data_IF_149732063194
#
_entry.id   IF_149732063194
#
_cell.length_a   1.000
_cell.length_b   1.000
_cell.length_c   1.000
_cell.angle_alpha   90.00
_cell.angle_beta   90.00
_cell.angle_gamma   90.00
#
_symmetry.space_group_name_H-M   'P 1'
#
loop_
_entity.id
_entity.type
_entity.pdbx_description
1 polymer ?
#
# COMPACT_ATOMS: atom_id res chain seq x y z
N UNK A 1 67.86 -115.17 -30.11
CA UNK A 1 68.97 -116.02 -30.19
C UNK A 1 70.00 -115.69 -31.45
N UNK A 2 71.25 -115.61 -31.49
CA UNK A 2 71.78 -114.47 -32.50
C UNK A 2 71.20 -113.71 -32.97
N UNK A 3 71.88 -112.49 -32.78
CA UNK A 3 73.03 -111.81 -33.22
C UNK A 3 73.07 -111.26 -34.64
N UNK A 4 73.60 -110.43 -35.33
CA UNK A 4 74.34 -108.73 -34.70
C UNK A 4 74.59 -107.54 -35.74
N UNK A 5 74.63 -106.64 -35.34
CA UNK A 5 75.53 -105.52 -35.93
C UNK A 5 75.35 -105.24 -37.70
N UNK A 6 75.05 -103.56 -37.81
CA UNK A 6 75.95 -103.25 -38.84
C UNK A 6 76.19 -103.04 -40.25
N UNK A 7 75.74 -102.33 -40.85
CA UNK A 7 76.87 -100.74 -41.33
C UNK A 7 76.37 -100.27 -42.67
N UNK A 8 76.21 -98.58 -42.78
CA UNK A 8 76.25 -97.85 -43.66
C UNK A 8 77.90 -98.00 -44.80
N UNK A 9 77.99 -97.40 -46.09
CA UNK A 9 78.88 -97.03 -46.71
C UNK A 9 79.62 -97.89 -47.83
N UNK A 10 79.99 -97.64 -48.75
CA UNK A 10 80.85 -97.66 -49.89
C UNK A 10 80.93 -98.33 -51.60
N UNK A 11 81.02 -97.65 -52.51
CA UNK A 11 81.36 -97.96 -53.77
C UNK A 11 81.91 -99.38 -54.24
N UNK A 12 82.28 -99.77 -55.30
CA UNK A 12 82.48 -99.03 -56.60
C UNK A 12 82.85 -100.04 -57.27
N UNK A 13 82.24 -99.94 -58.70
CA UNK A 13 82.58 -100.32 -59.93
C UNK A 13 81.51 -100.68 -60.92
N UNK A 14 80.66 -100.89 -62.19
CA UNK A 14 81.06 -100.58 -63.96
C UNK A 14 81.61 -101.84 -64.19
N UNK A 15 80.88 -101.82 -65.52
CA UNK A 15 80.70 -101.48 -66.45
C UNK A 15 79.73 -102.20 -67.56
N UNK A 16 79.04 -101.97 -68.21
CA UNK A 16 78.90 -101.93 -69.76
C UNK A 16 76.90 -101.94 -70.68
N UNK A 17 76.93 -100.70 -70.91
CA UNK A 17 76.19 -101.21 -72.62
C UNK A 17 74.58 -101.55 -72.53
N UNK A 18 73.54 -100.76 -73.47
CA UNK A 18 73.74 -99.67 -74.21
C UNK A 18 72.54 -99.07 -74.30
N UNK A 19 72.25 -97.61 -74.72
CA UNK A 19 70.92 -97.12 -74.78
C UNK A 19 70.36 -96.64 -75.79
N UNK A 20 69.31 -95.35 -75.73
CA UNK A 20 68.51 -95.15 -76.89
C UNK A 20 67.44 -95.70 -77.30
N UNK A 21 66.45 -94.86 -78.10
CA UNK A 21 65.85 -93.42 -77.19
C UNK A 21 64.19 -93.35 -78.10
N UNK A 22 62.96 -92.59 -76.82
CA UNK A 22 62.05 -92.33 -78.05
C UNK A 22 60.94 -91.72 -76.93
N UNK A 23 60.40 -90.40 -77.36
CA UNK A 23 59.70 -89.52 -76.27
C UNK A 23 58.33 -89.01 -76.67
N UNK A 24 57.46 -89.67 -75.49
CA UNK A 24 56.28 -88.39 -74.56
C UNK A 24 54.88 -87.82 -75.03
N UNK A 25 53.75 -88.00 -74.71
CA UNK A 25 52.88 -86.95 -74.31
C UNK A 25 51.37 -87.44 -74.88
N UNK A 26 50.23 -87.53 -74.42
CA UNK A 26 50.28 -86.53 -73.36
C UNK A 26 48.62 -86.91 -72.48
N UNK A 27 47.79 -86.20 -71.05
CA UNK A 27 46.88 -85.39 -71.16
C UNK A 27 45.72 -86.18 -70.05
N UNK A 28 45.73 -85.49 -68.94
CA UNK A 28 44.63 -85.96 -68.10
C UNK A 28 44.13 -84.95 -67.13
N UNK A 29 43.33 -85.47 -65.82
CA UNK A 29 42.12 -84.24 -65.02
C UNK A 29 41.01 -83.25 -65.58
N UNK A 30 40.38 -82.73 -64.60
CA UNK A 30 40.70 -82.87 -63.16
C UNK A 30 38.76 -83.45 -62.91
N UNK A 31 38.88 -83.72 -61.78
CA UNK A 31 37.13 -84.17 -61.02
C UNK A 31 37.56 -83.64 -59.85
N UNK A 32 36.04 -83.25 -59.04
CA UNK A 32 36.01 -82.46 -57.40
C UNK A 32 34.74 -83.18 -57.29
N UNK A 33 34.65 -83.88 -55.40
CA UNK A 33 33.83 -84.63 -54.98
C UNK A 33 33.63 -83.43 -53.18
N UNK A 34 32.45 -82.92 -53.21
CA UNK A 34 31.58 -83.01 -52.06
C UNK A 34 30.81 -81.85 -51.45
N UNK A 35 29.98 -82.01 -51.99
CA UNK A 35 28.51 -81.05 -51.44
C UNK A 35 28.20 -82.15 -50.19
N UNK A 36 28.10 -80.89 -49.24
CA UNK A 36 27.03 -81.19 -47.88
C UNK A 36 26.11 -80.42 -47.86
N UNK A 37 24.95 -80.95 -47.58
CA UNK A 37 23.53 -79.99 -47.35
C UNK A 37 23.72 -79.69 -45.98
N UNK A 38 23.06 -78.08 -45.96
CA UNK A 38 22.68 -77.45 -44.24
C UNK A 38 21.18 -77.46 -44.65
N UNK A 39 20.29 -77.77 -44.07
CA UNK A 39 18.79 -77.65 -43.65
C UNK A 39 19.05 -76.89 -42.39
N UNK A 40 18.63 -75.45 -42.44
CA UNK A 40 17.41 -74.76 -41.33
C UNK A 40 16.86 -73.94 -41.95
N UNK A 41 16.02 -73.18 -41.27
CA UNK A 41 15.21 -71.67 -41.29
C UNK A 41 15.52 -70.62 -41.09
N UNK A 42 15.11 -69.64 -41.70
CA UNK A 42 15.50 -68.33 -41.74
C UNK A 42 16.84 -66.93 -42.46
N UNK A 43 15.86 -66.24 -43.32
CA UNK A 43 16.72 -65.54 -43.67
C UNK A 43 18.19 -65.31 -44.34
N UNK A 44 18.21 -65.20 -45.74
CA UNK A 44 19.40 -64.82 -46.64
C UNK A 44 20.55 -64.14 -45.63
N UNK A 45 21.88 -64.58 -46.15
CA UNK A 45 23.16 -63.86 -45.84
C UNK A 45 23.62 -64.72 -46.46
N UNK A 46 24.00 -64.40 -47.84
CA UNK A 46 25.38 -64.89 -49.00
C UNK A 46 26.58 -64.17 -48.49
N UNK A 47 27.57 -64.52 -47.84
CA UNK A 47 29.09 -63.99 -47.72
C UNK A 47 29.99 -64.59 -49.02
N UNK A 48 30.17 -62.86 -49.32
CA UNK A 48 31.77 -63.60 -50.61
C UNK A 48 32.37 -62.17 -50.76
N UNK A 49 33.53 -62.44 -50.63
CA UNK A 49 34.50 -61.22 -51.13
C UNK A 49 34.21 -60.27 -50.12
N UNK A 50 35.86 -59.62 -49.84
CA UNK A 50 35.84 -58.39 -48.82
C UNK A 50 37.41 -57.85 -49.68
N UNK A 51 38.02 -56.78 -49.12
CA UNK A 51 37.46 -55.30 -47.83
C UNK A 51 37.15 -54.03 -48.75
N UNK A 52 36.79 -52.88 -48.34
CA UNK A 52 36.33 -52.68 -46.63
C UNK A 52 35.42 -51.61 -46.69
N UNK A 53 35.31 -51.03 -45.59
CA UNK A 53 34.64 -50.01 -45.02
C UNK A 53 32.92 -49.83 -45.94
N UNK A 54 32.18 -50.66 -46.04
CA UNK A 54 30.44 -51.01 -45.70
C UNK A 54 29.71 -50.14 -46.69
N UNK A 55 29.18 -51.28 -47.63
CA UNK A 55 28.11 -51.24 -48.75
C UNK A 55 27.50 -52.43 -48.60
N UNK A 56 25.99 -52.18 -49.64
CA UNK A 56 25.35 -51.10 -49.86
C UNK A 56 23.88 -51.32 -49.74
N UNK A 57 23.02 -51.52 -50.22
CA UNK A 57 21.45 -50.55 -50.24
C UNK A 57 19.94 -51.40 -50.30
N UNK A 58 19.07 -50.97 -49.42
CA UNK A 58 17.88 -51.24 -49.43
C UNK A 58 16.75 -51.13 -48.24
N UNK A 59 17.13 -51.10 -47.24
CA UNK A 59 16.58 -50.25 -45.78
C UNK A 59 18.05 -50.25 -45.16
N UNK A 60 18.42 -49.90 -45.65
CA UNK A 60 20.23 -50.42 -45.33
C UNK A 60 21.16 -48.87 -44.24
N UNK A 61 22.31 -49.41 -43.94
CA UNK A 61 23.87 -49.42 -43.95
C UNK A 61 23.84 -47.84 -44.42
N UNK A 62 25.44 -47.44 -44.12
CA UNK A 62 26.92 -47.81 -44.77
C UNK A 62 27.80 -46.51 -43.31
N UNK A 63 28.93 -46.69 -43.63
CA UNK A 63 30.13 -46.19 -43.29
C UNK A 63 31.69 -46.47 -43.81
N UNK A 64 32.13 -45.39 -45.28
CA UNK A 64 33.41 -45.53 -45.60
C UNK A 64 34.38 -45.01 -45.12
N UNK A 65 34.63 -44.73 -43.95
CA UNK A 65 35.91 -44.96 -43.06
C UNK A 65 35.28 -43.94 -41.84
N UNK A 66 34.50 -42.90 -41.13
CA UNK A 66 34.06 -42.43 -40.08
C UNK A 66 32.83 -41.75 -39.74
N UNK A 67 31.93 -42.54 -40.50
CA UNK A 67 30.47 -41.54 -40.26
C UNK A 67 29.58 -42.67 -40.43
N UNK A 68 28.69 -43.20 -39.57
CA UNK A 68 27.64 -44.02 -40.14
C UNK A 68 26.04 -43.22 -40.63
N UNK A 69 26.10 -43.73 -41.59
CA UNK A 69 24.55 -43.53 -41.94
C UNK A 69 23.49 -44.73 -41.72
N UNK A 70 22.18 -44.62 -41.64
CA UNK A 70 21.37 -45.33 -41.44
C UNK A 70 20.19 -44.86 -42.07
N UNK A 71 19.77 -45.05 -43.49
CA UNK A 71 18.69 -44.76 -44.80
C UNK A 71 19.32 -43.39 -44.95
N UNK A 72 20.67 -43.05 -44.95
CA UNK A 72 21.26 -42.06 -45.94
C UNK A 72 22.38 -42.40 -46.41
N UNK A 73 22.67 -42.34 -47.55
CA UNK A 73 24.39 -42.26 -48.19
C UNK A 73 24.88 -40.99 -48.39
N UNK A 74 24.61 -39.97 -47.66
CA UNK A 74 25.46 -39.13 -47.73
C UNK A 74 25.01 -38.57 -46.19
N UNK A 75 25.60 -38.86 -44.78
CA UNK A 75 25.64 -38.52 -43.88
C UNK A 75 26.56 -37.56 -43.27
N UNK A 76 25.29 -36.80 -42.53
CA UNK A 76 26.26 -35.41 -42.34
C UNK A 76 26.51 -34.85 -40.92
N UNK A 77 26.90 -36.37 -40.17
CA UNK A 77 26.87 -36.37 -38.68
C UNK A 77 28.03 -37.64 -38.63
N UNK A 78 28.64 -38.05 -37.50
CA UNK A 78 29.08 -38.88 -37.02
C UNK A 78 28.27 -40.17 -36.84
N UNK A 79 27.01 -40.21 -36.41
CA UNK A 79 25.54 -41.02 -36.46
C UNK A 79 25.01 -39.82 -37.28
N UNK A 80 24.22 -40.60 -38.56
CA UNK A 80 23.02 -39.80 -39.26
C UNK A 80 21.66 -41.07 -39.61
N UNK A 81 20.90 -40.46 -38.90
CA UNK A 81 19.72 -41.54 -38.64
C UNK A 81 18.48 -40.98 -39.65
N UNK A 82 18.78 -41.29 -40.68
CA UNK A 82 17.30 -40.73 -41.47
C UNK A 82 16.29 -41.68 -42.44
N UNK A 83 14.64 -41.71 -41.56
CA UNK A 83 14.19 -42.47 -41.17
C UNK A 83 12.47 -41.65 -41.97
N UNK A 84 11.52 -42.59 -42.47
CA UNK A 84 10.67 -42.14 -43.31
C UNK A 84 9.36 -42.42 -42.48
N UNK A 85 7.97 -42.14 -42.36
CA UNK A 85 7.55 -42.09 -41.26
C UNK A 85 7.84 -41.30 -39.44
N UNK A 86 7.20 -41.56 -38.83
CA UNK A 86 7.09 -41.19 -37.39
C UNK A 86 8.13 -41.90 -36.60
N UNK A 87 9.01 -42.59 -36.70
CA UNK A 87 9.71 -43.75 -35.64
C UNK A 87 11.22 -43.49 -36.10
N UNK A 88 11.89 -43.10 -35.44
CA UNK A 88 13.78 -43.01 -35.65
C UNK A 88 14.28 -43.72 -34.52
N UNK A 89 14.95 -42.82 -33.57
CA UNK A 89 16.06 -43.77 -32.31
C UNK A 89 15.01 -44.47 -31.50
N UNK A 90 14.99 -45.71 -31.19
CA UNK A 90 14.91 -45.89 -30.04
C UNK A 90 16.04 -46.47 -29.34
N UNK A 91 16.32 -46.17 -28.03
CA UNK A 91 17.01 -46.98 -26.85
C UNK A 91 16.43 -47.28 -25.96
N UNK A 92 15.87 -48.50 -25.88
CA UNK A 92 15.25 -49.17 -24.76
C UNK A 92 15.89 -50.65 -23.91
N UNK A 93 16.04 -50.25 -22.52
CA UNK A 93 16.54 -51.43 -21.15
C UNK A 93 15.21 -52.24 -21.34
N UNK A 94 15.24 -53.69 -21.22
CA UNK A 94 14.51 -54.47 -20.40
C UNK A 94 14.70 -54.41 -18.48
N UNK A 95 15.46 -53.82 -18.09
CA UNK A 95 15.20 -53.74 -16.59
C UNK A 95 16.48 -52.45 -16.07
N UNK A 96 16.53 -52.02 -14.95
CA UNK A 96 16.87 -50.66 -14.38
C UNK A 96 16.65 -49.68 -15.78
N UNK A 97 17.79 -48.84 -15.69
CA UNK A 97 17.26 -47.50 -16.69
C UNK A 97 18.02 -47.72 -17.87
N UNK A 98 17.49 -46.49 -18.41
CA UNK A 98 17.96 -46.21 -20.46
C UNK A 98 18.28 -45.30 -19.91
N UNK A 99 19.17 -44.98 -21.13
CA UNK A 99 20.07 -43.49 -21.19
C UNK A 99 20.53 -43.14 -22.19
N UNK A 100 21.08 -41.72 -22.78
CA UNK A 100 21.79 -41.61 -23.84
C UNK A 100 22.50 -40.43 -23.05
N UNK A 101 23.86 -41.41 -22.50
CA UNK A 101 24.97 -40.07 -22.07
C UNK A 101 25.70 -39.24 -22.88
N UNK A 102 25.61 -37.59 -22.57
CA UNK A 102 26.01 -36.31 -23.39
C UNK A 102 26.97 -36.20 -22.46
N UNK A 103 28.20 -36.46 -23.04
CA UNK A 103 29.46 -35.54 -21.70
C UNK A 103 30.33 -35.00 -23.19
N UNK A 104 30.56 -33.31 -22.49
CA UNK A 104 31.30 -33.00 -23.57
C UNK A 104 32.51 -32.65 -23.19
N UNK A 105 33.72 -33.16 -23.36
CA UNK A 105 35.33 -32.46 -23.04
C UNK A 105 35.05 -30.78 -22.87
N UNK A 106 34.79 -30.48 -23.72
CA UNK A 106 34.61 -28.50 -23.49
C UNK A 106 33.37 -28.28 -24.71
N UNK A 107 32.45 -27.42 -23.94
CA UNK A 107 31.62 -26.52 -24.79
C UNK A 107 30.12 -27.47 -24.32
N UNK A 108 29.15 -26.87 -25.29
CA UNK A 108 27.54 -27.43 -25.45
C UNK A 108 26.95 -29.15 -24.83
N UNK A 109 27.34 -29.45 -23.74
CA UNK A 109 26.67 -31.21 -23.47
C UNK A 109 25.18 -31.27 -23.77
N UNK A 110 24.74 -31.02 -25.40
CA UNK A 110 23.31 -30.88 -25.81
C UNK A 110 22.76 -31.99 -26.33
N UNK A 111 21.05 -32.07 -26.13
CA UNK A 111 20.27 -32.54 -26.91
C UNK A 111 20.38 -31.18 -27.98
N UNK A 112 20.22 -31.23 -29.00
CA UNK A 112 19.69 -30.09 -30.35
C UNK A 112 18.71 -30.73 -31.19
N UNK A 113 18.09 -29.26 -31.43
CA UNK A 113 16.75 -29.68 -32.44
C UNK A 113 16.89 -28.29 -33.76
N UNK A 114 17.53 -29.26 -34.33
CA UNK A 114 17.27 -27.81 -35.91
C UNK A 114 16.27 -28.47 -36.71
N UNK A 115 15.97 -27.75 -37.27
CA UNK A 115 14.96 -27.39 -38.27
C UNK A 115 15.50 -27.33 -39.90
N UNK A 116 15.16 -28.39 -41.12
CA UNK A 116 16.05 -27.60 -42.27
C UNK A 116 17.34 -27.68 -42.67
N UNK A 117 18.24 -28.56 -41.41
CA UNK A 117 19.49 -28.03 -41.35
C UNK A 117 19.79 -27.04 -40.33
N UNK A 118 19.22 -25.83 -40.13
CA UNK A 118 19.35 -24.97 -38.94
C UNK A 118 18.87 -24.59 -37.77
N UNK A 119 19.62 -24.24 -37.42
CA UNK A 119 19.59 -25.28 -35.26
C UNK A 119 19.03 -24.26 -34.51
N UNK A 120 17.79 -24.46 -34.00
CA UNK A 120 17.12 -24.08 -33.13
C UNK A 120 16.88 -23.72 -31.94
N UNK A 121 17.16 -24.86 -31.08
CA UNK A 121 17.58 -24.63 -29.52
C UNK A 121 17.83 -25.78 -29.54
N UNK A 122 19.07 -25.21 -28.20
CA UNK A 122 19.64 -26.90 -27.18
C UNK A 122 18.98 -26.83 -25.97
N UNK A 123 18.52 -27.87 -25.78
CA UNK A 123 18.66 -28.55 -24.20
C UNK A 123 19.86 -28.47 -23.61
N UNK A 124 20.57 -28.18 -22.53
CA UNK A 124 22.27 -28.41 -22.73
C UNK A 124 22.77 -27.80 -21.06
N UNK A 125 23.46 -28.42 -20.52
CA UNK A 125 24.42 -27.51 -19.15
C UNK A 125 24.92 -26.31 -20.16
N UNK A 126 24.86 -25.35 -19.28
CA UNK A 126 25.90 -24.31 -19.66
C UNK A 126 27.66 -24.50 -19.44
N UNK A 127 28.26 -24.36 -20.91
CA UNK A 127 29.73 -25.13 -20.51
C UNK A 127 30.48 -24.12 -19.47
N UNK A 128 29.70 -22.97 -19.34
CA UNK A 128 31.08 -21.97 -17.93
C UNK A 128 30.43 -22.01 -16.72
N UNK A 129 28.59 -22.74 -16.54
CA UNK A 129 28.09 -22.95 -15.34
C UNK A 129 27.59 -23.95 -14.90
N UNK A 130 27.78 -24.60 -15.45
CA UNK A 130 26.84 -25.98 -15.44
C UNK A 130 25.63 -25.95 -15.33
N UNK A 131 24.87 -24.57 -15.35
CA UNK A 131 23.40 -24.64 -15.00
C UNK A 131 22.87 -25.39 -16.36
N UNK A 132 21.79 -25.60 -16.24
CA UNK A 132 20.50 -26.37 -16.55
C UNK A 132 19.78 -25.54 -17.90
N UNK A 133 19.74 -25.47 -19.00
CA UNK A 133 19.21 -24.46 -19.56
C UNK A 133 18.72 -25.05 -21.38
N UNK A 134 17.39 -23.80 -21.28
CA UNK A 134 16.77 -24.39 -22.58
C UNK A 134 16.88 -22.92 -23.34
N UNK A 135 18.35 -22.68 -24.55
CA UNK A 135 18.66 -21.95 -25.17
C UNK A 135 18.39 -21.91 -27.09
N UNK A 136 17.53 -21.05 -27.09
CA UNK A 136 17.51 -20.22 -28.49
C UNK A 136 18.44 -19.96 -29.37
N UNK A 137 18.79 -20.58 -30.42
CA UNK A 137 19.70 -20.19 -31.50
C UNK A 137 19.51 -19.46 -32.26
N UNK A 138 20.42 -18.63 -33.14
CA UNK A 138 19.95 -17.77 -33.77
C UNK A 138 19.35 -16.17 -33.69
N UNK A 139 19.75 -16.16 -32.32
CA UNK A 139 19.58 -14.31 -31.70
C UNK A 139 18.91 -14.24 -30.14
N UNK A 140 17.85 -15.45 -30.19
CA UNK A 140 17.16 -15.69 -29.18
C UNK A 140 17.59 -15.20 -27.80
N UNK A 141 18.89 -16.35 -27.57
CA UNK A 141 19.52 -16.26 -26.61
C UNK A 141 19.00 -17.53 -25.29
N UNK A 142 19.25 -17.01 -24.03
CA UNK A 142 18.50 -18.32 -22.89
C UNK A 142 17.10 -17.33 -22.45
N UNK A 143 16.14 -18.82 -22.64
CA UNK A 143 14.52 -19.08 -22.40
C UNK A 143 14.70 -19.14 -20.97
N UNK A 144 14.98 -20.57 -20.38
CA UNK A 144 14.82 -20.99 -18.98
C UNK A 144 16.23 -21.17 -18.66
N UNK A 145 16.96 -20.90 -17.43
CA UNK A 145 17.64 -21.57 -16.67
C UNK A 145 17.54 -22.61 -14.78
N UNK A 146 18.05 -23.24 -14.87
CA UNK A 146 18.24 -23.46 -13.05
C UNK A 146 19.88 -23.33 -13.26
N UNK A 147 19.82 -22.49 -12.07
CA UNK A 147 21.24 -22.52 -11.55
C UNK A 147 21.59 -23.43 -10.65
N UNK A 148 22.91 -23.89 -11.39
CA UNK A 148 23.70 -25.30 -10.53
C UNK A 148 23.90 -25.08 -9.27
N UNK A 149 24.35 -23.56 -8.91
CA UNK A 149 24.82 -23.08 -7.45
C UNK A 149 23.57 -22.63 -6.34
N UNK A 150 22.82 -22.55 -7.25
CA UNK A 150 21.51 -22.16 -6.12
C UNK A 150 20.12 -22.67 -6.33
N UNK A 151 20.48 -23.06 -7.30
CA UNK A 151 18.93 -23.71 -7.15
C UNK A 151 17.89 -23.11 -7.73
N UNK A 152 18.03 -21.17 -8.18
CA UNK A 152 17.31 -20.55 -8.84
C UNK A 152 16.87 -20.40 -10.19
N UNK A 153 15.75 -20.57 -10.26
CA UNK A 153 15.09 -21.05 -11.64
C UNK A 153 14.74 -19.30 -12.83
N UNK A 154 14.99 -19.54 -13.33
CA UNK A 154 14.85 -17.78 -14.42
C UNK A 154 14.40 -18.00 -15.43
N UNK A 155 13.68 -17.41 -16.04
CA UNK A 155 12.59 -17.43 -17.23
C UNK A 155 12.79 -16.16 -18.02
N UNK A 156 13.62 -16.06 -19.11
CA UNK A 156 14.18 -14.88 -19.92
C UNK A 156 15.42 -14.21 -18.70
N UNK A 157 15.91 -14.63 -17.82
CA UNK A 157 16.71 -14.06 -16.83
C UNK A 157 17.75 -15.03 -16.51
N UNK A 158 18.90 -14.83 -16.72
CA UNK A 158 20.25 -15.30 -17.12
C UNK A 158 21.23 -15.39 -15.48
N UNK A 159 20.23 -14.42 -14.91
CA UNK A 159 21.15 -14.29 -13.45
C UNK A 159 19.94 -14.16 -12.73
N UNK A 160 19.37 -15.25 -12.33
CA UNK A 160 18.41 -14.86 -11.46
C UNK A 160 18.87 -15.14 -9.69
N UNK A 161 18.57 -13.34 -9.04
CA UNK A 161 18.37 -13.56 -7.52
C UNK A 161 17.96 -13.94 -6.61
N UNK A 162 16.53 -14.26 -7.19
CA UNK A 162 15.33 -14.77 -6.32
C UNK A 162 15.16 -16.27 -7.05
N UNK A 163 15.15 -17.21 -5.93
CA UNK A 163 14.33 -18.72 -6.21
C UNK A 163 13.53 -18.79 -7.28
N UNK A 164 12.64 -17.90 -7.90
CA UNK A 164 12.11 -18.06 -9.49
C UNK A 164 12.06 -16.39 -9.51
N UNK A 165 12.53 -15.86 -11.21
CA UNK A 165 12.57 -14.82 -11.62
C UNK A 165 12.37 -14.64 -13.00
N UNK A 166 11.74 -13.77 -13.56
CA UNK A 166 11.05 -13.69 -14.78
C UNK A 166 11.02 -12.45 -15.07
N UNK A 167 12.03 -12.22 -16.54
CA UNK A 167 11.98 -11.02 -17.32
C UNK A 167 10.94 -10.78 -18.03
N UNK A 168 9.73 -10.14 -17.86
CA UNK A 168 8.51 -10.40 -18.43
C UNK A 168 7.35 -9.66 -17.57
N UNK A 169 6.23 -10.25 -18.16
CA UNK A 169 4.80 -9.79 -17.57
C UNK A 169 4.28 -11.33 -17.35
N UNK A 170 3.92 -11.91 -16.59
CA UNK A 170 3.25 -12.95 -15.75
C UNK A 170 1.60 -12.57 -16.15
N UNK A 171 1.27 -14.13 -16.75
CA UNK A 171 -0.10 -13.95 -16.94
C UNK A 171 -0.54 -15.47 -16.08
N UNK A 172 -0.99 -15.41 -15.39
CA UNK A 172 -1.92 -16.58 -14.20
C UNK A 172 -3.66 -17.09 -15.10
N UNK A 173 -3.15 -17.45 -15.22
CA UNK A 173 -4.29 -18.13 -16.64
C UNK A 173 -5.78 -19.00 -15.28
N UNK A 174 -6.03 -18.41 -14.11
CA UNK A 174 -6.86 -19.09 -13.33
C UNK A 174 -8.25 -18.47 -13.75
N UNK A 175 -9.49 -19.31 -12.66
CA UNK A 175 -10.67 -19.18 -13.16
C UNK A 175 -10.88 -17.95 -12.76
N UNK A 176 -10.65 -17.62 -11.36
CA UNK A 176 -11.05 -16.25 -10.79
C UNK A 176 -10.74 -15.12 -11.45
N UNK A 177 -10.05 -15.18 -12.17
CA UNK A 177 -9.08 -13.94 -12.54
C UNK A 177 -10.59 -13.06 -13.70
N UNK A 178 -9.94 -10.91 -13.27
CA UNK A 178 -11.30 -10.36 -13.95
C UNK A 178 -10.07 -8.95 -13.88
N UNK A 179 -10.78 -8.02 -14.33
CA UNK A 179 -10.69 -6.89 -14.57
C UNK A 179 -10.85 -6.19 -13.18
N UNK A 180 -9.99 -5.30 -12.73
CA UNK A 180 -9.81 -4.87 -11.38
C UNK A 180 -9.84 -5.50 -10.46
N UNK A 181 -9.03 -6.81 -10.22
CA UNK A 181 -8.44 -7.84 -9.25
C UNK A 181 -7.19 -7.85 -8.77
N UNK A 182 -6.81 -7.99 -7.92
CA UNK A 182 -5.49 -8.25 -7.15
C UNK A 182 -5.34 -10.04 -6.73
N UNK A 183 -4.09 -10.25 -6.61
CA UNK A 183 -3.88 -11.49 -6.24
C UNK A 183 -3.42 -11.04 -4.60
N UNK A 184 -4.30 -12.52 -3.91
CA UNK A 184 -4.29 -12.50 -2.81
C UNK A 184 -3.74 -13.93 -2.01
N UNK A 185 -3.29 -14.03 -1.42
CA UNK A 185 -2.41 -15.16 -0.58
C UNK A 185 -3.78 -15.90 0.42
N UNK A 186 -4.18 -17.05 0.82
CA UNK A 186 -4.88 -17.71 1.68
C UNK A 186 -4.00 -18.04 2.96
N UNK A 187 -4.40 -18.88 3.90
CA UNK A 187 -3.53 -18.72 5.12
C UNK A 187 -2.40 -20.45 4.61
N UNK A 188 -2.52 -20.31 3.55
CA UNK A 188 -1.54 -21.93 3.01
C UNK A 188 -0.50 -21.24 1.81
N UNK A 189 -0.68 -20.05 1.84
CA UNK A 189 0.27 -18.99 0.75
C UNK A 189 -0.55 -19.12 -0.98
N UNK A 190 -1.54 -19.95 -1.08
CA UNK A 190 -2.69 -20.01 -2.23
C UNK A 190 -3.11 -18.32 -3.08
N UNK A 191 -2.31 -18.24 -3.83
CA UNK A 191 -2.82 -16.66 -4.89
C UNK A 191 -3.67 -16.99 -5.20
N UNK A 192 -4.86 -16.34 -5.31
CA UNK A 192 -5.70 -16.28 -6.08
C UNK A 192 -6.33 -14.86 -6.56
N UNK A 193 -7.06 -14.31 -7.31
CA UNK A 193 -7.58 -13.14 -7.78
C UNK A 193 -9.17 -12.75 -7.26
N UNK A 194 -8.85 -11.66 -6.24
CA UNK A 194 -9.94 -11.54 -6.01
C UNK A 194 -10.55 -10.20 -6.35
N UNK A 195 -11.67 -9.84 -5.94
CA UNK A 195 -11.80 -8.26 -6.42
C UNK A 195 -11.18 -7.08 -5.29
N UNK A 196 -10.34 -6.17 -5.91
CA UNK A 196 -9.85 -5.10 -5.37
C UNK A 196 -11.54 -4.26 -4.09
N UNK A 197 -12.00 -4.85 -3.05
CA UNK A 197 -12.47 -4.47 -2.01
C UNK A 197 -13.74 -5.59 -1.68
N UNK A 198 -13.63 -6.63 -1.52
CA UNK A 198 -15.05 -8.01 -1.44
C UNK A 198 -14.73 -7.99 0.13
N UNK A 199 -13.65 -7.61 1.02
CA UNK A 199 -13.60 -7.68 2.57
C UNK A 199 -12.92 -6.20 2.85
N UNK A 200 -14.12 -5.15 2.31
CA UNK A 200 -13.02 -3.93 2.97
C UNK A 200 -14.15 -2.95 2.40
N UNK A 201 -15.78 -3.08 2.94
CA UNK A 201 -17.28 -2.58 2.25
C UNK A 201 -16.85 -1.30 3.57
N UNK A 202 -15.78 -0.95 3.17
CA UNK A 202 -15.94 1.41 4.35
C UNK A 202 -15.55 1.98 3.64
N UNK A 203 -14.46 2.29 2.31
CA UNK A 203 -13.91 3.50 2.02
C UNK A 203 -13.99 2.98 0.20
N UNK A 204 -14.47 4.25 -0.29
CA UNK A 204 -14.22 4.44 -2.01
C UNK A 204 -13.63 6.28 -1.75
N UNK A 205 -12.61 6.22 -2.61
CA UNK A 205 -11.86 7.15 -3.22
C UNK A 205 -12.32 8.10 -4.94
N UNK A 206 -13.23 8.76 -5.09
CA UNK A 206 -13.84 9.70 -5.96
C UNK A 206 -13.60 11.08 -6.22
N UNK A 207 -12.59 11.58 -7.39
CA UNK A 207 -12.06 12.33 -7.38
C UNK A 207 -11.08 12.77 -5.97
N UNK A 208 -11.08 13.86 -5.49
CA UNK A 208 -10.71 14.37 -4.60
C UNK A 208 -11.17 13.77 -2.88
N UNK A 209 -12.65 13.07 -2.97
CA UNK A 209 -13.41 12.34 -2.03
C UNK A 209 -12.43 11.40 -1.62
N UNK A 210 -12.36 11.11 -0.14
CA UNK A 210 -12.58 9.80 0.72
C UNK A 210 -13.70 9.53 1.35
N UNK A 211 -14.32 8.72 1.31
CA UNK A 211 -16.13 8.09 2.00
C UNK A 211 -15.90 7.06 1.90
N UNK A 212 -17.00 6.84 3.16
CA UNK A 212 -17.48 5.24 3.55
C UNK A 212 -18.39 5.22 2.47
N UNK A 213 -18.30 3.74 1.85
CA UNK A 213 -19.22 3.32 0.64
C UNK A 213 -20.13 2.53 1.40
N UNK A 214 -19.75 1.80 2.57
CA UNK A 214 -20.92 1.19 3.27
C UNK A 214 -21.65 2.46 4.05
N UNK A 215 -22.68 1.45 4.46
CA UNK A 215 -23.85 2.16 5.13
C UNK A 215 -23.59 2.19 6.81
N UNK A 216 -22.12 2.37 6.93
CA UNK A 216 -21.36 2.08 8.48
C UNK A 216 -21.01 3.46 8.88
N UNK A 217 -20.49 3.56 10.31
CA UNK A 217 -19.80 4.87 10.56
C UNK A 217 -18.28 4.93 10.26
N UNK A 218 -18.06 6.00 10.90
CA UNK A 218 -16.55 6.46 10.63
C UNK A 218 -15.92 6.06 12.07
N UNK A 219 -15.26 5.44 12.77
CA UNK A 219 -14.47 5.13 14.09
C UNK A 219 -12.98 5.95 13.57
N UNK A 220 -13.00 6.88 14.56
CA UNK A 220 -10.94 7.37 14.29
C UNK A 220 -10.68 7.14 15.79
N UNK A 221 -9.56 5.79 16.01
CA UNK A 221 -9.20 5.37 17.19
C UNK A 221 -10.15 4.86 17.86
N UNK A 222 -11.73 4.32 17.71
CA UNK A 222 -12.44 3.84 18.08
C UNK A 222 -13.45 2.32 17.09
N UNK A 223 -13.54 1.76 17.58
CA UNK A 223 -14.45 0.55 16.90
C UNK A 223 -15.78 1.03 17.32
N UNK A 224 -15.87 1.12 18.39
CA UNK A 224 -17.71 1.21 18.55
C UNK A 224 -18.12 3.04 18.94
N UNK A 225 -18.91 2.63 17.59
CA UNK A 225 -19.57 4.18 16.87
C UNK A 225 -20.99 4.11 17.25
N UNK A 226 -21.35 5.13 17.29
CA UNK A 226 -22.49 5.50 17.94
C UNK A 226 -23.10 6.37 16.95
N UNK A 227 -22.73 7.13 16.13
CA UNK A 227 -23.00 8.43 15.42
C UNK A 227 -22.22 8.11 13.96
N UNK A 228 -22.62 8.89 12.84
CA UNK A 228 -21.90 8.68 11.37
C UNK A 228 -20.32 9.11 11.70
N UNK A 229 -19.85 10.01 12.52
CA UNK A 229 -18.43 10.10 12.99
C UNK A 229 -18.45 10.30 14.64
N UNK A 230 -17.59 9.08 14.96
CA UNK A 230 -16.91 9.47 16.03
C UNK A 230 -15.58 9.30 16.54
N UNK A 231 -14.78 10.18 17.33
CA UNK A 231 -13.67 9.95 18.02
C UNK A 231 -13.73 8.86 18.91
N UNK A 232 -11.96 8.62 19.51
CA UNK A 232 -11.85 7.86 20.67
C UNK A 232 -12.15 8.68 21.81
N UNK A 233 -12.75 8.03 22.52
CA UNK A 233 -13.19 8.47 24.48
C UNK A 233 -11.82 9.10 25.10
N UNK A 234 -11.26 10.60 24.43
CA UNK A 234 -9.63 10.63 25.22
C UNK A 234 -10.20 12.30 24.81
N UNK A 235 -9.94 12.68 26.17
CA UNK A 235 -9.97 13.89 26.58
C UNK A 235 -8.07 14.64 25.57
N UNK A 236 -8.60 15.59 24.75
CA UNK A 236 -7.50 16.32 24.22
C UNK A 236 -7.76 17.50 23.75
N UNK A 237 -6.82 18.57 23.79
CA UNK A 237 -7.01 20.17 22.99
C UNK A 237 -7.12 19.90 21.64
N UNK A 238 -6.30 18.95 20.69
CA UNK A 238 -6.64 18.91 19.48
C UNK A 238 -7.92 16.86 19.26
N UNK A 239 -8.96 17.56 18.94
CA UNK A 239 -9.52 16.11 18.20
C UNK A 239 -10.35 16.78 16.82
N UNK A 240 -10.13 17.76 16.47
CA UNK A 240 -10.17 17.70 14.44
C UNK A 240 -9.32 19.42 14.48
N UNK A 241 -8.59 19.56 13.59
CA UNK A 241 -7.76 20.60 12.98
C UNK A 241 -8.22 20.88 11.99
N UNK A 242 -8.64 21.71 11.33
CA UNK A 242 -8.62 22.33 10.36
C UNK A 242 -7.71 23.26 9.68
N UNK A 243 -7.03 24.15 10.84
CA UNK A 243 -5.76 24.59 10.08
C UNK A 243 -4.67 25.12 11.27
N UNK A 244 -3.49 25.25 11.45
CA UNK A 244 -2.40 24.73 12.39
C UNK A 244 -1.05 25.96 11.93
N UNK A 245 -0.60 26.60 13.13
CA UNK A 245 0.24 27.58 12.69
C UNK A 245 1.57 27.01 13.10
N UNK A 246 1.67 26.17 13.97
CA UNK A 246 3.01 25.12 14.76
C UNK A 246 2.34 23.84 15.33
N UNK A 247 2.68 22.71 15.00
CA UNK A 247 2.42 21.49 15.64
C UNK A 247 2.83 21.51 17.06
N UNK A 248 1.97 21.90 17.83
CA UNK A 248 1.81 21.80 19.67
C UNK A 248 0.38 21.77 20.09
N UNK A 249 0.35 22.11 21.29
CA UNK A 249 -1.14 21.89 21.59
C UNK A 249 -2.45 22.73 21.53
N UNK A 250 -2.10 24.18 21.45
CA UNK A 250 -2.51 25.38 21.12
C UNK A 250 -2.28 26.27 20.27
N UNK A 251 -1.90 26.10 19.25
CA UNK A 251 -1.33 27.03 18.17
C UNK A 251 -2.67 26.37 16.53
N UNK A 252 -3.66 26.44 16.99
CA UNK A 252 -4.64 25.41 15.98
C UNK A 252 -5.85 26.51 15.71
N UNK A 253 -6.42 25.93 14.49
CA UNK A 253 -7.88 26.61 14.37
C UNK A 253 -8.71 25.01 14.16
N UNK A 254 -9.54 24.65 15.23
CA UNK A 254 -10.82 23.79 15.08
C UNK A 254 -11.28 23.42 16.54
N UNK A 255 -11.42 21.92 16.86
CA UNK A 255 -12.11 21.85 17.93
C UNK A 255 -11.54 20.62 18.80
N UNK A 256 -12.11 20.92 19.97
CA UNK A 256 -11.29 20.01 21.31
C UNK A 256 -12.25 19.45 22.11
N UNK A 257 -11.84 18.76 23.36
CA UNK A 257 -12.53 18.42 24.38
C UNK A 257 -11.68 18.12 25.82
N UNK A 258 -11.70 18.92 27.00
CA UNK A 258 -11.58 18.55 28.18
C UNK A 258 -12.13 18.22 29.12
N UNK A 259 -12.14 17.98 30.44
CA UNK A 259 -13.02 18.15 31.56
C UNK A 259 -13.77 18.97 31.40
N UNK A 260 -15.11 18.50 31.54
CA UNK A 260 -16.57 19.33 31.32
C UNK A 260 -16.78 20.50 30.33
N UNK A 261 -15.85 20.48 29.08
CA UNK A 261 -15.27 21.23 28.53
C UNK A 261 -15.28 21.08 27.05
N UNK A 262 -16.46 21.43 26.28
CA UNK A 262 -16.14 21.82 24.85
C UNK A 262 -15.59 22.65 24.06
N UNK A 263 -13.81 22.51 23.67
CA UNK A 263 -13.22 23.39 23.44
C UNK A 263 -13.46 23.62 22.03
N UNK A 264 -13.39 25.18 21.76
CA UNK A 264 -12.86 25.63 20.34
C UNK A 264 -12.07 26.36 20.32
N UNK A 265 -10.94 26.06 19.37
CA UNK A 265 -9.77 26.97 19.07
C UNK A 265 -9.42 27.35 18.00
N UNK A 266 -8.41 28.74 17.95
CA UNK A 266 -8.47 29.42 17.20
C UNK A 266 -6.22 29.84 17.82
N UNK A 267 -5.65 29.99 16.89
CA UNK A 267 -4.17 30.33 17.12
C UNK A 267 -3.91 32.16 17.63
N UNK A 268 -2.97 32.38 18.07
CA UNK A 268 -3.11 33.72 18.48
C UNK A 268 -3.16 34.58 17.67
N UNK A 269 -3.65 35.59 18.21
CA UNK A 269 -4.84 36.86 17.24
C UNK A 269 -5.70 36.66 17.02
N UNK A 270 -6.28 35.39 16.58
CA UNK A 270 -7.32 34.41 15.81
C UNK A 270 -8.55 35.28 16.76
N UNK A 271 -9.92 35.24 16.07
CA UNK A 271 -10.82 35.64 16.56
C UNK A 271 -12.25 34.24 16.07
N UNK A 272 -12.83 34.11 17.17
CA UNK A 272 -14.04 33.01 16.65
C UNK A 272 -14.81 34.36 16.12
N UNK A 273 -15.54 34.21 14.81
CA UNK A 273 -16.40 34.80 14.24
C UNK A 273 -17.45 33.91 13.76
N UNK A 274 -18.63 34.52 13.85
CA UNK A 274 -20.02 33.80 13.33
C UNK A 274 -20.60 34.50 11.96
N UNK A 275 -20.25 33.92 10.68
CA UNK A 275 -20.91 34.24 9.64
C UNK A 275 -22.07 34.14 9.03
N UNK A 276 -23.03 34.90 8.04
CA UNK A 276 -24.36 34.20 7.66
C UNK A 276 -23.81 34.68 6.07
N UNK A 277 -24.41 33.93 5.24
CA UNK A 277 -24.44 34.31 3.66
C UNK A 277 -25.18 35.78 3.28
N UNK A 278 -24.80 36.74 2.39
CA UNK A 278 -25.34 37.82 1.84
C UNK A 278 -25.28 37.58 0.55
N UNK A 279 -24.81 37.18 -0.01
CA UNK A 279 -24.66 36.44 -1.41
C UNK A 279 -23.69 35.05 -1.63
N UNK A 280 -23.30 35.03 -3.15
CA UNK A 280 -22.75 34.12 -4.03
C UNK A 280 -20.96 34.74 -3.89
N UNK A 281 -20.73 35.91 -3.28
CA UNK A 281 -18.91 36.17 -2.65
C UNK A 281 -18.91 37.10 -1.80
N UNK A 282 -20.36 36.92 -1.09
CA UNK A 282 -19.94 38.08 0.76
C UNK A 282 -21.28 37.53 1.64
N UNK A 283 -20.37 37.51 2.78
CA UNK A 283 -20.85 37.25 3.73
C UNK A 283 -21.09 38.19 5.21
N UNK A 284 -22.04 38.08 5.81
CA UNK A 284 -21.92 38.94 7.39
C UNK A 284 -21.42 38.58 8.67
N UNK A 285 -21.24 39.13 9.16
CA UNK A 285 -20.62 38.85 10.84
C UNK A 285 -21.52 39.15 11.36
N UNK A 286 -21.99 38.80 12.33
CA UNK A 286 -23.31 38.39 13.26
C UNK A 286 -22.98 38.39 14.50
N UNK A 287 -21.59 37.94 15.29
CA UNK A 287 -20.85 37.66 16.18
C UNK A 287 -19.90 37.18 15.93
N UNK A 288 -18.88 38.15 17.14
CA UNK A 288 -17.42 37.54 17.24
C UNK A 288 -17.21 37.84 18.77
N UNK A 289 -16.49 37.07 19.36
CA UNK A 289 -15.56 37.05 19.84
C UNK A 289 -13.71 37.15 19.57
N UNK A 290 -13.45 38.27 20.06
CA UNK A 290 -11.85 38.73 19.46
C UNK A 290 -10.53 38.16 20.18
N UNK A 291 -9.82 38.09 19.52
CA UNK A 291 -8.52 37.78 20.01
C UNK A 291 -8.14 38.41 21.46
N UNK A 292 -8.84 39.28 21.99
CA UNK A 292 -8.64 40.72 23.16
C UNK A 292 -9.94 40.26 24.21
N UNK A 293 -10.43 39.37 24.08
CA UNK A 293 -11.69 38.99 24.71
C UNK A 293 -13.03 39.90 24.40
N UNK A 294 -12.52 41.31 23.31
CA UNK A 294 -13.86 41.86 23.11
C UNK A 294 -14.76 40.95 22.67
N UNK A 295 -16.24 41.30 23.28
CA UNK A 295 -17.41 40.68 22.07
C UNK A 295 -18.32 40.85 21.59
N UNK A 296 -18.73 41.20 20.04
CA UNK A 296 -19.42 42.59 19.57
C UNK A 296 -20.05 41.56 18.77
N UNK A 297 -21.77 41.57 18.57
CA UNK A 297 -22.66 41.70 17.98
C UNK A 297 -23.36 42.63 16.90
N UNK A 298 -23.65 41.97 15.97
CA UNK A 298 -24.41 42.73 14.75
C UNK A 298 -25.67 43.29 14.99
N UNK A 299 -26.46 42.97 16.32
CA UNK A 299 -27.73 43.19 16.34
C UNK A 299 -28.07 43.16 18.19
N UNK A 300 -29.14 43.36 18.59
CA UNK A 300 -28.76 43.43 19.77
C UNK A 300 -29.47 42.24 20.46
N UNK A 301 -28.49 42.10 22.15
CA UNK A 301 -28.59 41.34 22.41
C UNK A 301 -29.52 41.40 23.26
N UNK A 302 -30.58 40.77 23.65
CA UNK A 302 -32.42 40.32 24.20
C UNK A 302 -32.11 39.70 25.43
N UNK A 303 -32.91 40.05 26.66
CA UNK A 303 -33.02 39.29 27.56
C UNK A 303 -34.35 38.67 28.11
N UNK A 304 -34.66 37.46 28.32
CA UNK A 304 -35.79 37.41 28.59
C UNK A 304 -36.39 38.13 29.95
N UNK A 305 -37.78 38.45 29.72
CA UNK A 305 -38.33 39.32 30.79
C UNK A 305 -39.56 39.07 31.42
N UNK A 306 -39.84 38.23 30.43
CA UNK A 306 -41.83 37.47 30.79
C UNK A 306 -42.04 37.04 31.87
N UNK A 307 -43.13 37.92 32.59
CA UNK A 307 -43.78 37.44 34.13
C UNK A 307 -43.90 36.09 33.98
N UNK A 308 -44.58 35.35 33.45
CA UNK A 308 -44.56 33.65 33.30
C UNK A 308 -43.09 33.06 33.59
N UNK A 309 -42.02 33.98 33.61
CA UNK A 309 -40.63 32.91 34.09
C UNK A 309 -40.13 33.41 35.02
N UNK A 310 -41.15 33.96 36.22
CA UNK A 310 -40.68 35.00 37.00
C UNK A 310 -41.51 34.74 38.19
N UNK A 311 -40.62 34.37 39.57
CA UNK A 311 -41.92 34.11 40.60
C UNK A 311 -41.25 35.09 41.64
N UNK A 312 -41.77 35.01 43.05
CA UNK A 312 -41.42 36.09 44.02
C UNK A 312 -40.91 37.21 43.82
N UNK A 313 -42.06 38.02 43.08
CA UNK A 313 -42.09 39.05 42.25
C UNK A 313 -42.43 40.67 43.63
N UNK A 314 -41.14 41.02 44.00
CA UNK A 314 -41.31 42.17 44.88
C UNK A 314 -40.65 43.08 43.96
N UNK A 315 -41.07 44.41 44.22
CA UNK A 315 -40.91 45.62 43.50
C UNK A 315 -39.86 45.95 44.62
N UNK A 316 -38.76 46.84 43.19
CA UNK A 316 -37.68 47.95 44.42
C UNK A 316 -38.26 49.26 45.12
N UNK A 317 -37.96 49.10 46.42
CA UNK A 317 -37.95 50.44 46.93
C UNK A 317 -37.00 50.72 47.65
N UNK A 318 -36.56 52.42 47.74
CA UNK A 318 -35.93 52.91 48.51
C UNK A 318 -34.13 52.46 48.25
N UNK A 319 -34.20 52.97 46.80
CA UNK A 319 -32.80 52.40 45.92
C UNK A 319 -31.95 53.73 45.82
N UNK A 320 -32.31 54.46 46.05
CA UNK A 320 -31.40 55.93 45.54
C UNK A 320 -30.15 56.19 46.84
N UNK A 321 -30.64 55.85 48.26
CA UNK A 321 -29.39 55.68 49.33
C UNK A 321 -28.64 55.12 48.79
N UNK A 322 -29.02 53.32 48.62
CA UNK A 322 -27.43 52.57 48.62
C UNK A 322 -27.10 53.03 46.89
N UNK A 323 -27.15 53.63 46.12
CA UNK A 323 -26.77 53.91 44.76
C UNK A 323 -25.90 55.34 45.40
N UNK A 324 -26.44 56.20 46.12
CA UNK A 324 -25.13 57.26 46.75
C UNK A 324 -23.73 56.60 47.51
N UNK A 325 -24.23 56.11 48.06
CA UNK A 325 -23.23 54.52 48.72
C UNK A 325 -22.32 54.08 47.82
N UNK A 326 -22.55 53.81 46.25
CA UNK A 326 -21.36 53.34 45.35
C UNK A 326 -20.48 54.05 44.45
N UNK A 327 -19.04 54.19 44.41
CA UNK A 327 -18.16 54.70 43.39
C UNK A 327 -17.85 54.46 42.16
N UNK A 328 -17.92 55.39 41.38
CA UNK A 328 -17.35 55.04 40.18
C UNK A 328 -16.03 55.15 39.83
N UNK A 329 -14.92 54.08 39.65
CA UNK A 329 -13.41 53.98 39.32
C UNK A 329 -13.36 54.24 37.87
N UNK A 330 -12.13 54.90 37.73
CA UNK A 330 -11.29 54.67 36.32
C UNK A 330 -9.93 53.68 36.78
N UNK A 331 -9.95 53.06 35.86
CA UNK A 331 -8.92 51.31 36.56
C UNK A 331 -7.73 50.75 35.06
N UNK A 332 -6.93 50.84 35.28
CA UNK A 332 -6.41 49.56 34.20
C UNK A 332 -6.41 48.19 35.06
N UNK A 333 -6.18 47.00 33.79
CA UNK A 333 -5.63 45.81 34.13
C UNK A 333 -4.53 45.53 34.47
N UNK A 334 -4.46 44.68 35.80
CA UNK A 334 -3.32 44.29 35.89
C UNK A 334 -2.53 43.39 35.36
N UNK A 335 -3.13 42.33 34.22
CA UNK A 335 -2.09 41.72 33.13
C UNK A 335 -2.54 42.18 31.83
N UNK A 336 -1.31 42.26 30.92
CA UNK A 336 -1.26 43.16 29.62
C UNK A 336 -2.20 42.17 28.80
N UNK A 337 -2.52 40.72 29.38
CA UNK A 337 -3.31 39.75 28.46
C UNK A 337 -5.17 40.68 28.32
N UNK A 338 -5.29 41.54 28.73
CA UNK A 338 -6.26 42.21 29.04
C UNK A 338 -6.34 43.30 28.12
N UNK A 339 -7.30 44.34 28.33
CA UNK A 339 -7.18 45.76 27.64
C UNK A 339 -6.15 46.86 28.10
N UNK A 340 -5.08 47.44 28.02
CA UNK A 340 -4.38 48.16 28.24
C UNK A 340 -5.12 49.71 28.84
N UNK A 341 -6.24 49.98 28.26
CA UNK A 341 -7.08 51.41 28.19
C UNK A 341 -7.50 51.71 29.26
N UNK A 342 -7.54 52.71 29.41
CA UNK A 342 -8.22 52.99 30.95
C UNK A 342 -10.08 52.97 30.37
N UNK A 343 -10.38 51.73 31.69
CA UNK A 343 -11.63 51.31 32.00
C UNK A 343 -12.70 51.91 32.84
N UNK A 344 -13.51 52.59 33.18
CA UNK A 344 -14.59 52.92 33.91
C UNK A 344 -15.24 51.36 34.20
N UNK A 345 -15.96 51.62 35.58
CA UNK A 345 -16.79 50.79 36.32
C UNK A 345 -16.93 50.64 37.90
N UNK A 346 -17.48 49.63 38.37
CA UNK A 346 -17.48 49.74 39.90
C UNK A 346 -16.68 48.48 40.43
N UNK A 347 -16.39 48.43 41.53
CA UNK A 347 -15.70 47.16 42.38
C UNK A 347 -17.00 46.55 42.90
N UNK A 348 -16.40 45.16 42.34
CA UNK A 348 -17.38 43.86 42.72
C UNK A 348 -17.83 43.64 44.17
N UNK A 349 -17.15 44.19 45.07
CA UNK A 349 -16.87 44.37 46.26
C UNK A 349 -18.05 45.31 46.91
N UNK A 350 -18.34 46.38 46.57
CA UNK A 350 -18.75 47.47 47.04
C UNK A 350 -20.18 47.84 46.76
N UNK A 351 -20.17 47.18 45.35
CA UNK A 351 -21.90 46.32 44.71
C UNK A 351 -21.86 44.99 45.49
N UNK A 352 -21.33 44.10 46.03
CA UNK A 352 -21.85 43.18 46.84
C UNK A 352 -22.43 43.80 48.27
N UNK A 353 -21.87 44.48 48.57
CA UNK A 353 -22.94 44.55 49.79
C UNK A 353 -23.69 45.48 50.20
N UNK A 354 -24.68 45.73 48.62
CA UNK A 354 -25.32 46.70 48.52
C UNK A 354 -26.57 46.23 47.53
N UNK A 355 -25.99 45.52 46.84
CA UNK A 355 -26.83 44.54 45.83
C UNK A 355 -25.95 43.19 45.27
N UNK A 356 -26.09 42.42 46.38
CA UNK A 356 -25.22 41.17 46.51
C UNK A 356 -25.94 40.37 44.88
N UNK A 357 -27.51 40.28 44.34
CA UNK A 357 -28.10 39.61 43.47
C UNK A 357 -27.70 40.45 42.14
N UNK A 358 -26.58 41.11 41.90
CA UNK A 358 -25.99 41.82 40.78
C UNK A 358 -24.65 41.71 41.07
N UNK A 359 -23.95 40.59 41.74
CA UNK A 359 -22.62 40.16 41.72
C UNK A 359 -22.29 38.64 41.46
N UNK A 360 -21.73 38.17 40.83
CA UNK A 360 -21.65 36.40 41.29
C UNK A 360 -19.83 36.15 41.44
N UNK A 361 -19.65 35.21 42.22
CA UNK A 361 -18.26 34.88 42.23
C UNK A 361 -18.00 33.59 41.54
N UNK A 362 -16.73 33.60 40.76
CA UNK A 362 -16.42 32.36 40.15
C UNK A 362 -15.43 31.60 41.27
N UNK A 363 -15.31 30.42 40.56
CA UNK A 363 -14.35 29.14 41.08
C UNK A 363 -13.17 29.47 41.74
N UNK A 364 -12.58 30.82 41.33
CA UNK A 364 -11.21 30.91 41.82
C UNK A 364 -11.07 32.09 42.60
N UNK A 365 -12.67 32.60 42.86
CA UNK A 365 -13.06 33.71 44.22
C UNK A 365 -12.92 35.36 43.39
N UNK A 366 -12.49 35.05 41.85
CA UNK A 366 -13.05 36.83 41.34
C UNK A 366 -14.10 36.64 41.16
N UNK A 367 -14.89 38.50 41.51
CA UNK A 367 -16.08 38.93 41.42
C UNK A 367 -16.41 39.57 39.98
N UNK A 368 -18.07 39.38 39.31
CA UNK A 368 -18.49 40.31 38.19
C UNK A 368 -19.68 40.72 38.49
N UNK A 369 -19.86 42.01 37.46
CA UNK A 369 -21.19 42.80 38.20
C UNK A 369 -21.61 42.70 36.62
N UNK A 370 -23.08 42.05 37.00
CA UNK A 370 -24.63 43.03 36.45
C UNK A 370 -24.54 44.11 35.86
N UNK A 371 -23.85 44.51 35.27
CA UNK A 371 -24.25 45.98 35.01
C UNK A 371 -25.84 46.44 34.55
N UNK A 372 -26.03 45.33 33.28
CA UNK A 372 -27.76 45.48 32.73
C UNK A 372 -28.37 45.68 34.43
N UNK A 373 -28.20 44.64 35.42
CA UNK A 373 -29.32 44.71 36.32
C UNK A 373 -29.41 45.76 37.31
N UNK A 374 -28.21 46.57 37.16
CA UNK A 374 -28.34 48.09 37.43
C UNK A 374 -29.74 48.82 36.84
N UNK A 375 -29.70 49.01 35.35
CA UNK A 375 -30.67 49.75 34.91
C UNK A 375 -32.24 49.59 35.63
N UNK A 376 -32.64 48.95 35.74
CA UNK A 376 -33.90 49.12 37.10
C UNK A 376 -33.70 49.48 38.21
N UNK A 377 -32.80 49.16 38.88
CA UNK A 377 -32.40 50.43 40.40
C UNK A 377 -32.32 52.00 40.20
N UNK A 378 -31.75 52.25 38.88
CA UNK A 378 -31.30 53.89 37.84
C UNK A 378 -32.51 54.40 37.88
N UNK A 379 -33.39 52.86 37.84
CA UNK A 379 -35.04 53.63 36.89
C UNK A 379 -35.57 53.96 38.38
N UNK A 380 -35.78 53.03 39.22
CA UNK A 380 -36.06 53.55 40.71
C UNK A 380 -35.86 54.93 41.76
N UNK A 381 -34.27 54.61 41.50
CA UNK A 381 -33.62 55.90 41.70
C UNK A 381 -34.01 56.98 41.34
N UNK A 382 -33.79 57.51 40.25
CA UNK A 382 -34.87 58.23 39.04
C UNK A 382 -36.45 58.93 39.55
N UNK A 383 -37.02 57.94 39.71
CA UNK A 383 -38.40 58.14 40.55
C UNK A 383 -38.24 58.60 41.80
N UNK A 384 -37.61 58.06 42.89
CA UNK A 384 -37.56 58.31 43.84
C UNK A 384 -36.54 60.17 44.08
N UNK A 385 -36.02 60.01 43.55
CA UNK A 385 -35.41 61.66 42.94
C UNK A 385 -36.54 62.37 42.37
N UNK A 386 -37.32 62.37 41.75
CA UNK A 386 -38.32 62.75 41.24
C UNK A 386 -39.44 63.54 42.07
N UNK A 387 -39.97 62.40 43.01
CA UNK A 387 -40.58 62.29 44.23
C UNK A 387 -40.04 63.14 45.09
N UNK A 388 -38.85 63.19 45.78
CA UNK A 388 -37.98 64.70 46.09
C UNK A 388 -37.93 66.15 45.73
N UNK A 389 -37.75 65.77 44.43
CA UNK A 389 -37.57 67.30 43.91
C UNK A 389 -39.66 67.59 43.46
N UNK A 390 -40.61 66.81 43.76
CA UNK A 390 -41.86 67.36 43.61
C UNK A 390 -42.28 67.31 44.97
N UNK A 391 -41.58 67.04 46.60
CA UNK A 391 -41.83 67.26 47.61
C UNK A 391 -40.97 68.66 48.07
N UNK A 392 -40.17 69.08 47.45
CA UNK A 392 -39.45 70.27 47.63
C UNK A 392 -39.86 71.41 46.64
N UNK A 393 -40.65 70.98 46.00
CA UNK A 393 -41.00 72.39 45.10
C UNK A 393 -42.89 72.31 45.54
N UNK A 394 -43.54 71.57 46.19
CA UNK A 394 -44.71 71.88 47.29
C UNK A 394 -43.74 72.47 48.17
N UNK A 395 -43.09 72.49 49.09
CA UNK A 395 -42.48 73.05 49.96
C UNK A 395 -42.07 74.09 50.44
N UNK A 396 -41.65 74.41 48.64
CA UNK A 396 -40.69 75.72 48.42
C UNK A 396 -42.26 76.90 48.28
N UNK A 397 -43.22 75.94 47.66
CA UNK A 397 -44.83 77.14 47.11
C UNK A 397 -45.67 77.19 48.65
N UNK A 398 -45.76 76.40 49.42
CA UNK A 398 -46.18 76.65 50.82
C UNK A 398 -45.54 77.86 51.42
N UNK A 399 -44.24 77.79 51.53
CA UNK A 399 -42.95 79.07 51.84
C UNK A 399 -43.42 79.93 51.47
N UNK A 400 -43.67 80.10 50.16
CA UNK A 400 -43.93 81.37 49.41
C UNK A 400 -45.02 81.81 50.15
N UNK A 401 -46.28 80.41 49.92
CA UNK A 401 -47.55 81.59 50.58
C UNK A 401 -47.98 82.00 51.83
N UNK A 402 -46.87 81.71 52.55
CA UNK A 402 -46.71 81.64 54.35
C UNK A 402 -45.49 83.43 54.30
N UNK A 403 -44.74 83.28 53.70
CA UNK A 403 -44.11 84.34 53.26
C UNK A 403 -44.84 85.76 53.07
N UNK A 404 -45.98 85.84 51.76
CA UNK A 404 -46.82 86.83 51.47
C UNK A 404 -47.67 87.04 52.33
N UNK A 405 -48.38 85.83 53.25
CA UNK A 405 -48.77 86.16 53.94
C UNK A 405 -48.70 87.43 55.91
N UNK A 406 -47.67 86.64 55.69
CA UNK A 406 -46.92 87.53 56.73
C UNK A 406 -46.31 88.99 56.39
N UNK A 407 -46.02 89.01 55.10
CA UNK A 407 -45.83 90.89 54.63
C UNK A 407 -46.92 91.21 54.35
N UNK A 408 -48.31 90.61 54.09
CA UNK A 408 -49.56 91.10 53.81
C UNK A 408 -49.81 91.74 55.71
N UNK A 409 -49.08 90.73 56.78
CA UNK A 409 -49.90 91.23 58.40
C UNK A 409 -48.82 92.70 58.40
N UNK A 410 -47.13 92.68 58.01
CA UNK A 410 -46.45 93.12 58.65
C UNK A 410 -46.31 94.94 58.33
N UNK A 411 -46.92 94.72 56.74
CA UNK A 411 -47.77 96.16 56.43
C UNK A 411 -48.91 96.45 57.29
N UNK A 412 -49.77 96.11 57.41
CA UNK A 412 -50.91 96.28 58.32
C UNK A 412 -50.62 97.06 59.40
N UNK A 413 -49.47 95.87 60.10
CA UNK A 413 -48.87 96.35 61.49
C UNK A 413 -48.19 97.65 61.35
N UNK A 414 -47.30 98.48 60.12
CA UNK A 414 -46.80 99.79 59.63
C UNK A 414 -47.84 100.96 59.69
N UNK A 415 -49.38 100.56 59.53
CA UNK A 415 -49.97 101.70 58.95
C UNK A 415 -51.26 102.31 59.95
N UNK A 416 -51.15 101.58 60.71
CA UNK A 416 -51.71 101.86 62.37
C UNK A 416 -50.80 102.86 63.15
#
# INVERSE_FOLDING_TARGET
MKKIFFSLLVCFLISMLDENTGSVFAQESIDEPSVKNLENSGKNLKVGAIMADWVLNGTEIYNLSTEVGIGTSTPSYKLDIRHTGGTGLNVQSSSSFSVIDIDAFSGDAALRFAKNGVNQWNFRNDPSTNNLQIFELGGGGERFQIQNTTGNLGLNDPNPTEKLSIVGRIKMNDPSKGINKVLTSDANGVGTWQNVGTSATGWAVVGSNMYNSGLGFVGIGTSTTNAPMQFANILANRKIVLYEEANNDHQYYGFGINSSTLRYQVASGGNHIFYANINGSSSKELFKIASNGNISAAGVISFSSDKRLKKDIVKLINVLPKLYSLNGYNYHWREETNSDKLQIGFLAQEVEVLFPELVETNENGYKSVNYIGLIPVLLEAVKDMKKELDQKTSDINQLKELFESLRIQLTKETFD
#
